data_IF_911177034833
#
_entry.id   IF_911177034833
#
_cell.length_a   1.000
_cell.length_b   1.000
_cell.length_c   1.000
_cell.angle_alpha   90.00
_cell.angle_beta   90.00
_cell.angle_gamma   90.00
#
_symmetry.space_group_name_H-M   'P 1'
#
loop_
_entity.id
_entity.type
_entity.pdbx_description
1 polymer ?
#
# COMPACT_ATOMS: atom_id res chain seq x y z
N UNK A 1 12.34 -10.17 -26.34
CA UNK A 1 11.35 -9.18 -25.06
C UNK A 1 12.29 -8.26 -23.97
N UNK A 2 13.21 -8.16 -24.35
CA UNK A 2 14.23 -7.27 -23.25
C UNK A 2 12.63 -5.90 -22.98
N UNK A 3 12.99 -5.76 -21.70
CA UNK A 3 11.63 -4.36 -21.61
C UNK A 3 10.33 -4.83 -21.69
N UNK A 4 9.86 -6.03 -22.34
CA UNK A 4 8.61 -6.45 -21.86
C UNK A 4 7.93 -6.75 -20.62
N UNK A 5 8.41 -7.06 -19.65
CA UNK A 5 7.85 -7.76 -18.67
C UNK A 5 7.40 -6.72 -17.64
N UNK A 6 6.65 -6.89 -16.45
CA UNK A 6 6.00 -6.61 -15.48
C UNK A 6 6.07 -7.10 -14.41
N UNK A 7 5.65 -6.72 -12.87
CA UNK A 7 5.12 -7.54 -11.94
C UNK A 7 6.33 -7.87 -11.20
N UNK A 8 6.36 -8.96 -10.27
CA UNK A 8 7.55 -9.12 -9.04
C UNK A 8 8.66 -9.60 -9.70
N UNK A 9 8.68 -9.62 -11.16
CA UNK A 9 10.37 -10.52 -11.49
C UNK A 9 10.60 -9.42 -12.22
N UNK A 10 9.75 -8.20 -12.11
CA UNK A 10 11.45 -6.66 -13.13
C UNK A 10 10.34 -6.94 -14.64
N UNK A 11 11.01 -5.62 -15.10
CA UNK A 11 11.30 -5.35 -16.56
C UNK A 11 11.85 -6.16 -17.74
N UNK A 12 12.87 -7.09 -16.86
CA UNK A 12 13.53 -7.70 -17.97
C UNK A 12 14.63 -6.41 -18.99
N UNK A 13 14.98 -5.88 -18.89
CA UNK A 13 15.95 -4.92 -19.24
C UNK A 13 16.90 -4.68 -18.61
N UNK A 14 17.38 -5.42 -17.91
CA UNK A 14 18.72 -5.09 -17.37
C UNK A 14 19.15 -4.05 -16.04
N UNK A 15 18.53 -3.76 -15.58
CA UNK A 15 17.71 -2.56 -14.60
C UNK A 15 17.85 -3.16 -13.05
N UNK A 16 18.69 -2.83 -12.52
CA UNK A 16 18.39 -3.72 -11.15
C UNK A 16 18.51 -2.64 -9.81
N UNK A 17 18.50 -1.66 -9.96
CA UNK A 17 18.77 -0.29 -9.15
C UNK A 17 17.19 0.22 -8.88
N UNK A 18 16.23 0.11 -9.88
CA UNK A 18 14.81 0.35 -9.48
C UNK A 18 13.75 -0.53 -9.57
N UNK A 19 14.48 -2.29 -9.32
CA UNK A 19 13.25 -3.24 -8.73
C UNK A 19 12.42 -3.23 -8.29
N UNK A 20 12.17 -1.93 -7.52
CA UNK A 20 10.78 -1.64 -6.50
C UNK A 20 9.97 -0.81 -7.00
N UNK A 21 9.77 -0.84 -8.24
CA UNK A 21 8.88 0.25 -9.19
C UNK A 21 7.45 -0.53 -8.88
N UNK A 22 6.67 0.16 -8.33
CA UNK A 22 5.53 -0.25 -8.19
C UNK A 22 4.45 -0.28 -9.26
N UNK A 23 3.62 -0.54 -9.42
CA UNK A 23 2.46 -0.19 -11.00
C UNK A 23 2.43 1.05 -11.12
N UNK A 24 2.02 1.95 -9.61
CA UNK A 24 1.69 3.32 -10.00
C UNK A 24 3.49 4.27 -10.69
N UNK A 25 4.03 3.33 -10.70
CA UNK A 25 5.59 4.60 -11.23
C UNK A 25 6.59 4.34 -9.89
N UNK A 26 5.68 4.43 -8.64
CA UNK A 26 6.52 4.98 -7.51
C UNK A 26 7.43 4.17 -7.21
N UNK A 27 8.86 4.44 -6.75
CA UNK A 27 9.77 3.76 -6.21
C UNK A 27 9.91 3.25 -4.88
N UNK A 28 9.41 2.51 -4.34
CA UNK A 28 9.05 2.22 -3.07
C UNK A 28 10.64 1.59 -2.31
N UNK A 29 11.18 2.03 -1.46
CA UNK A 29 12.57 1.39 -0.27
C UNK A 29 11.79 -0.01 0.24
N UNK A 30 10.86 -0.28 0.29
CA UNK A 30 10.27 -1.64 0.75
C UNK A 30 9.53 -2.63 -0.16
N UNK A 31 10.34 -3.69 -0.17
CA UNK A 31 10.30 -5.28 -0.92
C UNK A 31 8.71 -5.86 -0.58
N UNK A 32 8.37 -5.77 0.64
CA UNK A 32 7.05 -5.78 1.26
C UNK A 32 6.55 -4.78 0.59
N UNK A 33 6.15 -3.38 0.55
CA UNK A 33 5.50 -2.58 0.00
C UNK A 33 5.31 -2.74 -1.70
N UNK A 34 6.70 -2.92 -2.44
CA UNK A 34 6.45 -3.61 -3.83
C UNK A 34 5.76 -4.78 -3.67
N UNK A 35 5.63 -5.80 -3.07
CA UNK A 35 5.17 -6.90 -3.56
C UNK A 35 3.56 -6.40 -3.19
N UNK A 36 3.52 -5.91 -2.29
CA UNK A 36 1.93 -5.94 -1.98
C UNK A 36 1.26 -4.71 -2.83
N UNK A 37 1.57 -3.69 -3.91
CA UNK A 37 1.44 -3.24 -5.02
C UNK A 37 1.03 -3.92 -6.12
N UNK A 38 1.60 -5.51 -5.95
CA UNK A 38 1.04 -5.81 -7.62
C UNK A 38 -0.12 -6.85 -7.17
N UNK A 39 -0.57 -6.93 -5.80
CA UNK A 39 -1.88 -7.74 -5.44
C UNK A 39 -3.07 -7.09 -6.43
N UNK A 40 -4.01 -8.30 -6.60
CA UNK A 40 -4.92 -7.98 -7.38
C UNK A 40 -6.01 -7.71 -6.69
N UNK A 41 -6.41 -6.48 -6.35
CA UNK A 41 -7.74 -6.44 -5.17
C UNK A 41 -9.03 -6.57 -6.16
N UNK A 42 -10.13 -7.56 -5.18
CA UNK A 42 -11.68 -7.49 -5.35
C UNK A 42 -12.47 -6.36 -5.30
N UNK A 43 -13.09 -6.37 -6.23
CA UNK A 43 -14.41 -5.20 -6.41
C UNK A 43 -15.53 -5.20 -5.75
N UNK A 44 -15.47 -7.22 -5.54
CA UNK A 44 -17.12 -7.93 -4.80
C UNK A 44 -16.56 -9.09 -4.33
N UNK A 45 -17.37 -9.32 -3.10
CA UNK A 45 -17.11 -10.40 -2.25
C UNK A 45 -17.90 -11.92 -3.31
N UNK A 46 -18.65 -11.63 -4.22
CA UNK A 46 -19.58 -12.70 -4.80
C UNK A 46 -18.76 -13.72 -5.38
N UNK A 47 -17.49 -13.92 -5.66
CA UNK A 47 -17.52 -14.82 -6.57
C UNK A 47 -15.65 -14.77 -6.59
N UNK A 48 -15.40 -14.64 -5.05
CA UNK A 48 -13.57 -14.87 -5.39
C UNK A 48 -12.90 -14.53 -3.48
N UNK A 49 -12.11 -15.83 -3.44
CA UNK A 49 -11.00 -16.24 -2.29
C UNK A 49 -10.25 -14.61 -1.95
N UNK A 50 -10.33 -13.44 -2.71
CA UNK A 50 -10.03 -12.64 -2.70
C UNK A 50 -10.77 -11.29 -2.13
N UNK A 51 -10.41 -11.15 -0.56
CA UNK A 51 -10.85 -10.27 0.12
C UNK A 51 -10.31 -8.83 0.45
N UNK A 52 -9.61 -8.54 -0.33
CA UNK A 52 -8.47 -7.40 -0.15
C UNK A 52 -9.06 -6.35 -1.25
N UNK A 53 -8.78 -4.90 -1.14
CA UNK A 53 -8.91 -3.85 -1.63
C UNK A 53 -7.91 -2.96 -1.43
N UNK A 54 -6.90 -1.92 -2.08
CA UNK A 54 -5.53 -1.23 -1.11
C UNK A 54 -6.73 0.58 -1.10
N UNK A 55 -5.88 0.85 0.13
CA UNK A 55 -6.48 1.94 0.88
C UNK A 55 -5.82 2.89 1.04
N UNK A 56 -6.04 4.31 1.16
CA UNK A 56 -4.56 5.03 1.67
C UNK A 56 -5.03 5.12 3.35
N UNK A 57 -3.97 5.02 3.66
CA UNK A 57 -3.96 5.56 5.69
C UNK A 57 -3.53 6.68 5.92
N UNK A 58 -4.55 7.06 6.65
CA UNK A 58 -4.02 8.21 7.77
C UNK A 58 -2.97 7.94 9.12
N UNK A 59 -1.76 8.81 8.71
CA UNK A 59 -0.96 8.62 9.86
C UNK A 59 -1.65 9.34 11.07
N UNK A 60 -1.98 8.12 12.12
CA UNK A 60 -2.57 9.10 13.55
C UNK A 60 -1.38 10.00 14.49
N UNK A 61 -0.56 9.73 14.09
CA UNK A 61 0.57 10.29 15.10
C UNK A 61 0.09 11.94 15.58
N UNK A 62 -0.02 12.19 17.06
CA UNK A 62 -0.57 13.28 17.21
C UNK A 62 1.09 13.96 17.46
N UNK A 63 1.90 14.64 16.84
CA UNK A 63 2.93 15.60 16.82
C UNK A 63 2.92 16.78 17.98
N UNK A 64 3.17 16.42 19.04
CA UNK A 64 3.05 17.75 20.33
C UNK A 64 3.82 18.89 19.85
N UNK A 65 3.67 19.50 18.10
CA UNK A 65 4.62 20.42 17.75
C UNK A 65 3.55 21.45 16.78
N UNK A 66 3.06 22.56 16.37
CA UNK A 66 1.85 23.25 16.55
C UNK A 66 1.07 23.40 15.51
N UNK A 67 1.03 22.31 14.54
CA UNK A 67 0.69 22.39 12.90
C UNK A 67 -0.05 21.05 13.14
N UNK A 68 -1.18 20.43 12.74
CA UNK A 68 -1.85 19.19 12.87
C UNK A 68 -2.13 19.07 11.42
N UNK A 69 -0.61 18.67 10.82
CA UNK A 69 -0.82 18.26 9.21
C UNK A 69 -1.42 16.64 8.82
N UNK A 70 -2.16 16.74 7.99
CA UNK A 70 -3.29 16.05 7.68
C UNK A 70 -2.23 14.63 7.20
N UNK A 71 -1.52 13.42 7.52
CA UNK A 71 -0.61 12.79 6.27
C UNK A 71 -1.65 11.69 5.95
N UNK A 72 -0.96 11.16 4.67
CA UNK A 72 -1.52 10.61 3.75
C UNK A 72 -0.44 9.14 3.36
N UNK A 73 -0.58 8.12 3.31
CA UNK A 73 0.58 6.94 2.33
C UNK A 73 0.32 7.43 1.21
N UNK A 74 1.39 7.68 0.54
CA UNK A 74 1.75 7.52 -0.79
C UNK A 74 1.51 6.99 -1.78
N UNK A 75 1.70 4.81 -1.57
CA UNK A 75 1.00 4.21 -2.12
C UNK A 75 0.22 3.70 -1.05
N UNK A 76 -1.49 2.97 -1.43
CA UNK A 76 -1.93 2.17 -0.93
C UNK A 76 -1.40 1.35 -0.05
N UNK A 77 -2.05 1.12 0.78
CA UNK A 77 -2.02 -0.46 2.02
C UNK A 77 -3.02 -0.95 1.59
N UNK A 78 -2.95 -2.61 1.54
CA UNK A 78 -3.39 -3.21 1.57
C UNK A 78 -4.45 -3.67 2.91
N UNK A 79 -5.78 -3.43 2.64
CA UNK A 79 -6.93 -3.60 3.03
C UNK A 79 -8.04 -4.76 3.33
N UNK A 80 -8.87 -5.27 4.43
CA UNK A 80 -10.08 -6.34 4.02
C UNK A 80 -11.14 -5.41 3.36
N UNK A 81 -12.21 -5.65 2.63
CA UNK A 81 -13.00 -5.18 2.47
C UNK A 81 -14.03 -5.26 3.94
N UNK A 82 -14.88 -4.18 3.37
CA UNK A 82 -16.14 -3.56 4.77
C UNK A 82 -16.62 -5.23 4.64
N UNK A 83 -16.64 -5.50 5.93
CA UNK A 83 -17.60 -6.34 6.46
C UNK A 83 -16.91 -7.96 6.44
N UNK A 84 -15.21 -7.61 6.39
CA UNK A 84 -14.57 -8.50 6.57
C UNK A 84 -13.48 -8.08 7.58
N UNK A 85 -12.74 -9.02 8.21
CA UNK A 85 -12.00 -9.12 9.17
C UNK A 85 -10.30 -9.57 9.04
N UNK A 86 -9.32 -9.11 8.99
CA UNK A 86 -7.93 -9.55 9.15
C UNK A 86 -7.67 -11.22 9.57
N UNK A 87 -7.40 -11.65 8.63
CA UNK A 87 -6.87 -13.14 9.35
C UNK A 87 -5.21 -13.03 9.76
N UNK A 88 -4.36 -12.30 8.75
CA UNK A 88 -3.20 -12.00 8.95
C UNK A 88 -3.07 -10.74 8.22
N UNK A 89 -2.11 -10.18 9.07
CA UNK A 89 -1.51 -8.76 8.62
C UNK A 89 0.18 -8.64 9.00
N UNK A 90 0.37 -7.67 8.28
CA UNK A 90 2.32 -7.69 8.24
C UNK A 90 2.41 -5.92 8.67
N UNK A 91 3.49 -5.95 8.71
CA UNK A 91 3.84 -4.13 9.30
C UNK A 91 4.71 -4.05 8.03
N UNK A 92 4.54 -2.53 7.64
CA UNK A 92 5.24 -2.52 6.13
C UNK A 92 5.79 -1.01 6.08
N UNK A 93 6.67 -0.31 5.84
CA UNK A 93 6.84 0.92 5.97
C UNK A 93 6.76 1.33 4.48
N UNK A 94 5.83 2.59 4.88
CA UNK A 94 5.30 3.42 3.95
C UNK A 94 5.56 4.53 4.02
N UNK A 95 5.48 5.58 2.66
CA UNK A 95 6.02 6.63 2.43
C UNK A 95 4.72 7.56 2.73
N UNK A 96 4.56 8.97 3.86
CA UNK A 96 3.41 9.59 3.93
C UNK A 96 3.63 10.81 3.28
N UNK A 97 2.91 11.56 2.77
CA UNK A 97 2.84 13.08 2.07
C UNK A 97 1.89 13.47 3.30
N UNK A 98 2.35 14.75 3.52
CA UNK A 98 1.97 15.34 4.94
C UNK A 98 0.86 16.78 4.00
N UNK A 99 -0.14 17.37 4.34
CA UNK A 99 -0.60 18.66 3.72
C UNK A 99 -0.31 19.17 4.68
N UNK A 100 0.20 20.39 4.53
CA UNK A 100 0.56 21.52 5.74
C UNK A 100 -0.27 22.92 4.72
N UNK A 101 -0.30 23.65 5.48
CA UNK A 101 -1.32 24.98 4.91
C UNK A 101 -0.25 25.43 3.35
N UNK A 102 0.88 24.74 2.71
CA UNK A 102 1.36 25.75 1.63
C UNK A 102 2.02 24.75 1.13
N UNK A 103 2.76 23.84 1.58
CA UNK A 103 3.60 23.11 0.69
C UNK A 103 3.27 21.00 1.45
N UNK A 104 3.46 20.17 0.43
CA UNK A 104 3.26 19.25 0.20
C UNK A 104 4.88 18.61 -0.29
N UNK A 105 5.10 18.30 1.22
CA UNK A 105 6.53 17.18 1.41
C UNK A 105 5.84 15.94 1.80
N UNK A 106 6.93 15.06 0.88
CA UNK A 106 6.97 13.54 1.33
C UNK A 106 8.25 13.71 1.97
N UNK A 107 7.98 13.85 3.85
CA UNK A 107 8.95 14.02 4.95
C UNK A 107 8.87 12.78 5.43
N UNK A 108 8.01 11.55 5.56
CA UNK A 108 7.99 10.59 6.35
C UNK A 108 7.77 9.06 5.93
N UNK A 109 8.42 8.26 6.70
CA UNK A 109 8.42 7.19 5.98
C UNK A 109 8.32 5.96 7.37
N UNK A 110 7.10 5.70 7.61
CA UNK A 110 6.44 5.40 8.53
C UNK A 110 5.75 3.78 8.54
N UNK A 111 5.69 2.98 9.51
CA UNK A 111 5.15 1.82 9.17
C UNK A 111 3.33 1.79 9.54
N UNK A 112 3.10 1.22 8.30
CA UNK A 112 2.20 0.83 8.45
C UNK A 112 1.57 -1.10 8.36
N UNK A 113 0.08 -1.08 9.16
CA UNK A 113 -0.33 -2.66 9.08
C UNK A 113 -0.77 -2.57 7.63
N UNK A 114 -1.03 -3.76 6.83
CA UNK A 114 -1.16 -4.35 5.59
C UNK A 114 -1.91 -5.76 6.14
N UNK A 115 -3.00 -5.75 5.83
CA UNK A 115 -3.73 -7.13 5.98
C UNK A 115 -3.62 -8.18 4.58
N UNK A 116 -3.07 -9.80 4.97
CA UNK A 116 -3.01 -10.15 3.69
C UNK A 116 -3.46 -11.18 3.87
N UNK A 117 -4.50 -11.27 4.24
CA UNK A 117 -5.53 -12.43 4.25
C UNK A 117 -6.68 -11.73 4.83
N UNK A 118 -7.62 -12.24 4.64
CA UNK A 118 -8.94 -11.58 5.32
C UNK A 118 -10.37 -13.02 5.29
N UNK A 119 -11.20 -12.99 6.10
CA UNK A 119 -12.08 -13.60 6.54
C UNK A 119 -13.19 -12.56 6.45
N UNK A 120 -14.45 -13.41 5.76
CA UNK A 120 -15.64 -12.83 5.84
C UNK A 120 -16.97 -13.93 6.43
N UNK A 121 -17.55 -13.34 7.65
CA UNK A 121 -19.01 -14.05 7.43
C UNK A 121 -19.27 -13.85 6.82
N UNK A 122 -20.52 -14.62 5.47
CA UNK A 122 -21.47 -14.66 5.09
C UNK A 122 -22.46 -14.13 6.18
N UNK A 123 -23.00 -12.36 5.78
CA UNK A 123 -23.98 -11.82 6.08
C UNK A 123 -25.52 -13.36 5.45
N UNK A 124 -25.84 -13.48 6.86
CA UNK A 124 -27.31 -14.19 6.63
C UNK A 124 -28.18 -13.48 5.96
#
# INVERSE_FOLDING_TARGET
MKGQTCGLCGKADGEIRQGYRTPSGYLTKSSVSFAHSWVLPTESCRDATCYMRFETVKLEKQRSDRQASKCYSVEPVLRCLAGCLPNRTSHTTVGYYCLSNYEKTEDLSETAEAHMACHCTESV
#
